data_IF_194930264061
#
_entry.id   IF_194930264061
#
_cell.length_a   1.000
_cell.length_b   1.000
_cell.length_c   1.000
_cell.angle_alpha   90.00
_cell.angle_beta   90.00
_cell.angle_gamma   90.00
#
_symmetry.space_group_name_H-M   'P 1'
#
loop_
_entity.id
_entity.type
_entity.pdbx_description
1 polymer ?
#
# COMPACT_ATOMS: atom_id res chain seq x y z
N UNK A 1 -21.33 -5.00 -1.25
CA UNK A 1 -20.15 -4.32 -1.38
C UNK A 1 -18.71 -5.30 -2.04
N UNK A 2 -18.61 -5.56 -3.10
CA UNK A 2 -17.43 -6.25 -3.60
C UNK A 2 -15.90 -5.12 -3.50
N UNK A 3 -14.91 -5.63 -3.36
CA UNK A 3 -14.05 -4.78 -2.87
C UNK A 3 -12.66 -5.37 -3.08
N UNK A 4 -11.85 -5.17 -3.95
CA UNK A 4 -10.45 -5.99 -3.82
C UNK A 4 -9.67 -4.89 -2.81
N UNK A 5 -9.18 -5.58 -1.77
CA UNK A 5 -8.02 -5.29 -0.83
C UNK A 5 -7.11 -6.00 -1.46
N UNK A 6 -6.01 -4.70 -1.41
CA UNK A 6 -4.12 -4.85 -1.22
C UNK A 6 -4.02 -4.17 -0.05
N UNK A 7 -3.15 -5.11 0.68
CA UNK A 7 -2.38 -4.95 2.18
C UNK A 7 -1.05 -5.51 1.95
N UNK A 8 -0.46 -4.12 2.56
CA UNK A 8 0.62 -3.81 2.74
C UNK A 8 1.16 -3.96 4.11
N UNK A 9 1.93 -5.02 4.22
CA UNK A 9 2.43 -6.19 5.48
C UNK A 9 2.82 -5.05 6.38
N UNK A 10 3.41 -4.19 6.00
CA UNK A 10 4.62 -3.23 6.32
C UNK A 10 4.08 -1.67 5.95
N UNK A 11 2.85 -1.54 5.26
CA UNK A 11 2.63 -0.43 5.10
C UNK A 11 2.55 1.00 5.86
N UNK A 12 2.02 0.97 7.21
CA UNK A 12 2.77 1.75 8.11
C UNK A 12 4.04 2.61 7.97
N UNK A 13 5.40 1.73 7.28
CA UNK A 13 6.58 2.58 7.09
C UNK A 13 6.75 2.72 6.03
N UNK A 14 5.58 3.12 5.20
CA UNK A 14 6.00 3.55 3.51
C UNK A 14 5.52 4.79 3.17
N UNK A 15 6.32 5.79 2.55
CA UNK A 15 5.33 7.01 2.34
C UNK A 15 4.24 7.04 1.08
N UNK A 16 3.22 7.78 1.85
CA UNK A 16 2.30 7.25 0.48
C UNK A 16 1.88 8.80 0.49
N UNK A 17 2.77 9.67 -0.23
CA UNK A 17 2.38 11.27 -0.93
C UNK A 17 1.10 11.11 -1.87
N UNK A 18 0.44 10.45 -2.21
CA UNK A 18 -0.66 10.53 -3.06
C UNK A 18 -1.47 9.50 -1.99
N UNK A 19 -1.98 9.76 -1.31
CA UNK A 19 -2.49 9.20 -0.32
C UNK A 19 -3.18 7.95 -0.40
N UNK A 20 -3.07 6.87 -1.51
CA UNK A 20 -3.66 5.70 -1.57
C UNK A 20 -4.16 4.61 -0.88
N UNK A 21 -3.58 4.64 1.22
CA UNK A 21 -3.79 3.94 1.47
C UNK A 21 -5.18 4.53 2.13
N UNK A 22 -6.50 3.91 1.58
CA UNK A 22 -7.21 4.35 2.33
C UNK A 22 -8.29 3.08 3.63
N UNK A 23 -7.32 2.46 3.97
CA UNK A 23 -8.22 1.10 4.73
C UNK A 23 -7.17 0.70 5.74
N UNK A 24 -7.31 0.26 6.72
CA UNK A 24 -6.43 0.06 7.78
C UNK A 24 -5.67 0.42 8.44
N UNK A 25 -5.93 2.36 8.11
CA UNK A 25 -5.04 3.42 8.43
C UNK A 25 -4.75 3.00 9.88
N UNK A 26 -5.24 3.17 11.04
CA UNK A 26 -5.09 3.14 12.49
C UNK A 26 -4.11 1.87 12.88
N UNK A 27 -3.34 0.98 12.11
CA UNK A 27 -2.91 -0.13 12.11
C UNK A 27 -1.15 0.60 11.97
N UNK A 28 -0.24 -0.03 13.42
CA UNK A 28 0.81 0.76 13.45
C UNK A 28 1.74 -0.14 12.68
N UNK A 29 1.35 -1.28 11.78
CA UNK A 29 2.16 -1.80 11.02
C UNK A 29 1.51 -2.14 9.51
N UNK A 30 0.29 -2.76 9.69
CA UNK A 30 -0.04 -2.42 7.94
C UNK A 30 -1.07 -1.65 7.44
N UNK A 31 -0.83 -1.40 6.26
CA UNK A 31 -2.18 -0.72 5.75
C UNK A 31 -2.60 -1.36 4.60
N UNK A 32 -3.80 -0.77 4.18
CA UNK A 32 -3.92 -1.43 3.24
C UNK A 32 -5.18 -0.40 1.92
N UNK A 33 -4.83 -0.67 0.64
CA UNK A 33 -6.02 0.37 -0.58
C UNK A 33 -7.09 -1.29 -0.80
N UNK A 34 -8.55 -0.70 -0.22
CA UNK A 34 -9.70 -1.08 -0.97
C UNK A 34 -9.80 -0.42 -2.25
N UNK A 35 -10.05 -1.32 -3.39
CA UNK A 35 -10.30 -1.11 -4.90
C UNK A 35 -11.74 -1.00 -4.85
N UNK A 36 -12.62 -0.43 -5.70
CA UNK A 36 -14.10 -0.20 -5.45
C UNK A 36 -13.95 -0.42 -7.09
N UNK A 37 -15.03 -1.70 -7.46
CA UNK A 37 -15.79 -1.34 -9.18
C UNK A 37 -15.82 -0.12 -9.85
N UNK A 38 -15.38 -0.04 -10.87
CA UNK A 38 -15.62 1.38 -11.20
C UNK A 38 -14.47 2.85 -10.89
N UNK A 39 -14.29 2.39 -9.68
CA UNK A 39 -12.90 3.56 -9.29
C UNK A 39 -11.18 3.63 -9.95
N UNK A 40 -11.36 4.61 -10.30
CA UNK A 40 -10.19 4.92 -11.06
C UNK A 40 -8.45 4.81 -10.23
N UNK A 41 -7.89 3.94 -11.29
CA UNK A 41 -6.21 3.45 -10.39
C UNK A 41 -5.60 4.61 -10.60
N UNK A 42 -4.72 5.30 -10.07
CA UNK A 42 -3.18 6.11 -10.29
C UNK A 42 -2.47 4.60 -10.45
N UNK A 43 -2.34 4.65 -11.57
CA UNK A 43 -1.19 3.32 -11.29
C UNK A 43 0.29 3.79 -11.31
N UNK A 44 0.40 5.14 -11.66
CA UNK A 44 2.12 5.33 -11.53
C UNK A 44 2.19 5.44 -9.79
N UNK A 45 1.16 5.91 -9.12
CA UNK A 45 1.49 6.20 -7.76
C UNK A 45 1.49 4.60 -6.86
N UNK A 46 0.38 3.80 -7.73
CA UNK A 46 0.31 2.51 -7.17
C UNK A 46 1.65 1.64 -7.31
N UNK A 47 2.41 2.02 -8.63
CA UNK A 47 3.79 1.12 -8.84
C UNK A 47 4.93 2.03 -8.15
N UNK A 48 4.75 3.01 -7.83
CA UNK A 48 6.02 3.60 -7.13
C UNK A 48 5.46 3.43 -5.47
N UNK A 49 4.18 2.61 -4.95
CA UNK A 49 4.14 2.57 -3.74
C UNK A 49 4.84 0.86 -3.80
N UNK A 50 4.16 0.07 -4.84
CA UNK A 50 5.15 -1.21 -4.53
C UNK A 50 6.59 -1.46 -4.70
N UNK A 51 7.29 -0.38 -5.58
CA UNK A 51 8.72 -0.34 -5.32
C UNK A 51 9.01 -0.23 -4.50
N UNK A 52 8.88 0.86 -3.57
CA UNK A 52 8.93 1.47 -2.19
C UNK A 52 8.71 -0.08 -0.94
N UNK A 53 7.77 -0.59 -1.14
CA UNK A 53 7.60 -2.10 -0.06
C UNK A 53 8.68 -2.60 -0.96
N UNK A 54 8.37 -3.20 -1.70
CA UNK A 54 10.24 -3.81 -2.21
C UNK A 54 11.20 -3.42 -1.93
N UNK A 55 11.79 -2.36 -1.59
CA UNK A 55 12.90 -1.75 -1.26
C UNK A 55 13.40 -2.31 0.16
N UNK A 56 11.77 -1.48 1.01
CA UNK A 56 11.93 -1.56 2.64
C UNK A 56 12.07 -3.29 3.19
N UNK A 57 11.19 -4.33 1.97
CA UNK A 57 11.58 -5.27 2.27
C UNK A 57 12.94 -6.20 2.34
N UNK A 58 13.82 -5.76 0.64
CA UNK A 58 14.36 -6.24 1.06
C UNK A 58 15.93 -5.83 1.83
N UNK A 59 15.78 -4.05 2.23
CA UNK A 59 16.58 -3.36 3.25
C UNK A 59 16.40 -3.90 4.60
N UNK A 60 15.55 -5.23 5.01
CA UNK A 60 14.82 -5.74 6.44
C UNK A 60 15.12 -7.25 5.86
N UNK A 61 15.55 -7.83 4.57
CA UNK A 61 16.06 -9.60 4.84
C UNK A 61 17.23 -9.35 4.45
N UNK A 62 18.12 -8.61 4.62
CA UNK A 62 19.58 -8.51 4.65
C UNK A 62 20.04 -8.78 6.22
N UNK A 63 19.83 -9.92 6.62
CA UNK A 63 20.50 -10.38 8.06
C UNK A 63 21.29 -11.80 7.38
#
# INVERSE_FOLDING_TARGET
KAVVKLTFAKGAALPDPSALFNSSLEGNTRRAIDFREGEEIDGEALKALVRAAVALNRSKAKR
#
